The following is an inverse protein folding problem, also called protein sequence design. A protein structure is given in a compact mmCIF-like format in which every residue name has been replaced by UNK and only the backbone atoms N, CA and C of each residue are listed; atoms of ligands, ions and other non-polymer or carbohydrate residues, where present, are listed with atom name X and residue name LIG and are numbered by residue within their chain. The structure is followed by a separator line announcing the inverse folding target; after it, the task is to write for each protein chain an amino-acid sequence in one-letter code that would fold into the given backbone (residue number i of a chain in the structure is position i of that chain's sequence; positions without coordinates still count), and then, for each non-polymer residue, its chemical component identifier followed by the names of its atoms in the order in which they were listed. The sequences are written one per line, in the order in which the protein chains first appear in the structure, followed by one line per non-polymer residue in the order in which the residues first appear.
data_IF_310026091749
#
_entry.id   IF_310026091749
#
_cell.length_a   1.000
_cell.length_b   1.000
_cell.length_c   1.000
_cell.angle_alpha   90.00
_cell.angle_beta   90.00
_cell.angle_gamma   90.00
#
_symmetry.space_group_name_H-M   'P 1'
#
loop_
_entity.id
_entity.type
_entity.pdbx_description
1 polymer ?
#
# COMPACT_ATOMS: atom_id res chain seq x y z
N UNK A 1 35.52 -2.27 16.73
CA UNK A 1 35.51 -2.24 15.16
C UNK A 1 34.16 -3.74 15.19
N UNK A 2 33.39 -2.95 15.04
CA UNK A 2 32.42 -4.16 15.09
C UNK A 2 30.94 -3.55 14.20
N UNK A 3 30.46 -2.82 13.24
CA UNK A 3 29.63 -2.83 12.66
C UNK A 3 29.09 -2.84 11.19
N UNK A 4 30.21 -3.97 10.64
CA UNK A 4 29.58 -4.25 9.55
C UNK A 4 28.71 -5.76 8.91
N UNK A 5 28.85 -6.40 10.25
CA UNK A 5 28.27 -7.60 10.52
C UNK A 5 26.16 -7.48 10.45
N UNK A 6 25.84 -6.35 11.08
CA UNK A 6 24.10 -6.08 11.14
C UNK A 6 24.17 -5.86 9.46
N UNK A 7 24.65 -5.08 9.07
CA UNK A 7 24.14 -4.14 7.69
C UNK A 7 23.91 -5.70 6.42
N UNK A 8 24.91 -6.37 6.66
CA UNK A 8 24.80 -7.51 5.70
C UNK A 8 23.71 -8.70 5.99
N UNK A 9 23.43 -9.07 7.11
CA UNK A 9 22.45 -9.91 7.46
C UNK A 9 20.89 -9.37 6.82
N UNK A 10 20.69 -7.98 7.32
CA UNK A 10 19.32 -7.54 7.36
C UNK A 10 19.22 -6.97 5.81
N UNK A 11 20.31 -6.53 5.07
CA UNK A 11 20.12 -6.74 3.57
C UNK A 11 19.75 -7.91 2.69
N UNK A 12 20.42 -9.24 3.09
CA UNK A 12 20.15 -10.61 2.91
C UNK A 12 18.78 -10.72 3.39
N UNK A 13 18.10 -10.54 4.49
CA UNK A 13 16.67 -11.02 5.37
C UNK A 13 15.46 -9.95 4.35
N UNK A 14 15.92 -8.81 3.90
CA UNK A 14 15.46 -8.29 2.88
C UNK A 14 15.00 -8.41 1.85
N UNK A 15 16.29 -8.96 1.04
CA UNK A 15 16.42 -9.73 -0.63
C UNK A 15 15.42 -10.83 -0.22
N UNK A 16 15.45 -12.09 0.87
CA UNK A 16 14.51 -12.60 0.82
C UNK A 16 13.20 -12.62 0.87
N UNK A 17 12.57 -11.45 1.35
CA UNK A 17 11.45 -11.74 2.00
C UNK A 17 10.59 -10.52 0.88
N UNK A 18 11.82 -9.60 -0.29
CA UNK A 18 10.95 -9.39 -1.75
C UNK A 18 11.07 -10.66 -2.49
N UNK A 19 11.79 -11.23 -2.24
CA UNK A 19 11.50 -12.93 -3.03
C UNK A 19 10.52 -13.34 -3.00
N UNK A 20 10.10 -13.63 -1.31
CA UNK A 20 8.59 -14.40 -0.86
C UNK A 20 7.57 -13.36 -1.34
N UNK A 21 7.13 -12.24 -1.49
CA UNK A 21 6.40 -11.71 -1.69
C UNK A 21 6.14 -11.68 -3.02
N UNK A 22 7.55 -11.71 -4.03
CA UNK A 22 7.04 -12.29 -5.65
C UNK A 22 6.83 -13.31 -5.86
N UNK A 23 6.78 -14.22 -5.01
CA UNK A 23 6.00 -15.80 -5.21
C UNK A 23 5.01 -15.41 -5.05
N UNK A 24 4.19 -15.20 -3.78
CA UNK A 24 3.07 -14.60 -3.24
C UNK A 24 2.38 -13.89 -4.90
N UNK A 25 2.64 -12.93 -4.76
CA UNK A 25 1.86 -11.98 -5.81
C UNK A 25 2.03 -12.95 -7.05
N UNK A 26 2.61 -13.58 -7.63
CA UNK A 26 3.34 -14.64 -8.94
C UNK A 26 3.93 -13.62 -9.55
N UNK A 27 4.52 -12.20 -9.60
CA UNK A 27 5.02 -11.80 -10.00
C UNK A 27 6.84 -11.90 -10.27
N UNK A 28 7.32 -11.03 -11.27
CA UNK A 28 8.73 -11.16 -11.35
C UNK A 28 8.98 -10.08 -10.14
N UNK A 29 10.81 -9.92 -9.62
CA UNK A 29 11.55 -9.40 -8.74
C UNK A 29 11.49 -8.00 -9.08
N UNK A 30 11.57 -8.20 -10.22
CA UNK A 30 11.34 -6.25 -11.09
C UNK A 30 9.89 -5.75 -11.50
N UNK A 31 9.10 -6.49 -11.39
CA UNK A 31 7.90 -6.46 -10.80
C UNK A 31 7.14 -6.11 -9.95
N UNK A 32 8.01 -5.94 -9.06
CA UNK A 32 7.12 -5.48 -7.70
C UNK A 32 7.30 -4.30 -7.61
N UNK A 33 6.59 -3.28 -7.20
CA UNK A 33 6.50 -2.02 -7.14
C UNK A 33 7.57 -1.38 -6.10
N UNK A 34 8.06 -0.55 -6.19
CA UNK A 34 9.34 -0.20 -5.02
C UNK A 34 8.40 0.56 -3.55
N UNK A 35 7.65 0.70 -3.54
CA UNK A 35 7.15 1.26 -2.12
C UNK A 35 6.66 -0.30 -1.44
N UNK A 36 6.31 -1.45 -2.40
CA UNK A 36 6.23 -3.17 -1.34
C UNK A 36 7.80 -3.55 -1.42
N UNK A 37 8.50 -3.12 -2.31
CA UNK A 37 9.84 -3.75 -2.11
C UNK A 37 10.93 -2.80 -0.27
N UNK A 38 10.76 -1.85 -0.72
CA UNK A 38 10.79 -0.79 0.91
C UNK A 38 10.33 -1.19 1.72
N UNK A 39 8.61 -1.89 1.91
CA UNK A 39 7.97 -2.22 3.02
C UNK A 39 7.31 -3.56 2.84
N UNK A 40 8.62 -4.55 2.26
CA UNK A 40 8.68 -6.31 2.09
C UNK A 40 8.38 -6.52 3.65
N UNK A 41 8.98 -6.67 4.27
CA UNK A 41 8.92 -7.44 5.69
C UNK A 41 7.84 -7.02 6.43
N UNK A 42 6.97 -5.96 6.20
CA UNK A 42 5.85 -5.43 6.49
C UNK A 42 4.78 -6.21 6.04
N UNK A 43 4.40 -5.70 5.03
CA UNK A 43 3.57 -6.47 3.44
C UNK A 43 3.33 -8.28 3.88
N UNK A 44 4.64 -8.60 4.08
CA UNK A 44 4.49 -9.90 4.04
C UNK A 44 3.71 -10.32 5.72
N UNK A 45 4.27 -9.83 6.65
CA UNK A 45 3.76 -9.97 7.97
C UNK A 45 2.16 -9.80 8.11
N UNK A 46 2.10 -8.68 7.73
CA UNK A 46 0.75 -8.41 7.11
C UNK A 46 -0.19 -9.59 6.78
N UNK A 47 -0.17 -10.24 5.32
CA UNK A 47 -0.09 -11.27 4.83
C UNK A 47 -0.78 -12.58 5.86
N UNK A 48 0.90 -13.14 6.51
CA UNK A 48 0.60 -14.50 7.19
C UNK A 48 -0.12 -13.71 8.46
N UNK A 49 -0.66 -12.79 9.01
CA UNK A 49 -1.21 -12.51 9.84
C UNK A 49 -2.78 -12.15 9.71
N UNK A 50 -3.38 -12.11 8.52
CA UNK A 50 -4.54 -11.76 8.15
C UNK A 50 -5.21 -12.80 7.91
N UNK A 51 -7.07 -12.37 7.95
CA UNK A 51 -7.40 -13.67 7.36
C UNK A 51 -7.37 -13.65 5.81
N UNK A 52 -7.92 -14.77 5.06
CA UNK A 52 -8.34 -14.74 4.09
C UNK A 52 -9.26 -13.94 3.12
N UNK A 53 -8.58 -13.66 1.83
CA UNK A 53 -9.64 -13.09 1.18
C UNK A 53 -9.75 -11.45 1.95
N UNK A 54 -9.24 -11.14 3.06
CA UNK A 54 -8.83 -9.51 3.39
C UNK A 54 -7.92 -8.72 2.49
N UNK A 55 -8.55 -7.42 2.11
CA UNK A 55 -8.02 -6.70 1.53
C UNK A 55 -6.70 -6.11 1.88
N UNK A 56 -6.06 -5.72 1.46
CA UNK A 56 -4.60 -4.81 1.58
C UNK A 56 -4.60 -3.70 0.75
N UNK A 57 -4.75 -2.45 1.07
CA UNK A 57 -4.05 -1.21 0.46
C UNK A 57 -2.79 -1.05 0.78
N UNK A 58 -1.99 -0.52 0.34
CA UNK A 58 -0.60 -0.31 -0.15
C UNK A 58 -0.32 1.28 -0.80
N UNK A 59 -0.36 2.25 -0.36
CA UNK A 59 -0.33 3.53 -1.16
C UNK A 59 1.64 3.97 -0.83
N UNK A 60 1.75 4.34 -2.32
CA UNK A 60 2.94 5.16 -2.29
C UNK A 60 2.94 6.70 -2.29
N UNK A 61 2.68 7.38 -1.23
CA UNK A 61 2.50 8.97 -1.39
C UNK A 61 3.63 9.58 -2.45
N UNK A 62 2.71 10.86 -3.19
CA UNK A 62 3.46 11.81 -3.68
C UNK A 62 3.98 12.48 -2.59
N UNK A 63 5.83 13.09 -3.10
CA UNK A 63 6.41 13.51 -2.27
C UNK A 63 7.26 14.50 -2.85
N UNK A 64 7.24 15.86 -3.15
CA UNK A 64 6.33 16.50 -1.68
C UNK A 64 4.59 16.16 -2.06
N UNK A 65 3.84 16.12 -1.24
CA UNK A 65 2.31 16.03 -1.56
C UNK A 65 1.73 17.50 -2.17
N UNK A 66 0.58 16.82 -3.21
CA UNK A 66 0.65 18.14 -4.52
C UNK A 66 -0.39 19.03 -3.72
N UNK A 67 -0.95 19.06 -2.82
CA UNK A 67 -2.06 19.43 -2.17
C UNK A 67 -1.45 20.43 -1.11
N UNK A 68 -1.65 21.88 -0.60
CA UNK A 68 -1.50 22.98 -0.17
C UNK A 68 -2.53 23.54 0.19
N UNK A 69 -3.85 23.43 0.12
CA UNK A 69 -5.39 23.50 0.50
C UNK A 69 -5.43 22.54 2.25
N UNK A 70 -6.71 23.72 3.04
CA UNK A 70 -6.77 23.57 4.33
C UNK A 70 -7.53 21.88 3.85
N UNK A 71 -7.55 21.20 4.31
CA UNK A 71 -8.62 19.74 4.53
C UNK A 71 -8.25 18.83 3.51
N UNK A 72 -7.22 19.13 2.26
CA UNK A 72 -6.50 18.47 1.62
C UNK A 72 -5.57 17.91 1.40
N UNK A 73 -5.05 17.01 2.87
CA UNK A 73 -4.03 16.71 3.21
C UNK A 73 -3.48 15.13 3.33
N UNK A 74 -2.63 14.51 3.27
CA UNK A 74 -2.20 13.36 3.18
C UNK A 74 -2.46 12.86 4.54
N UNK A 75 -2.95 13.66 5.38
CA UNK A 75 -3.29 13.03 6.77
C UNK A 75 -4.76 13.32 6.76
N UNK A 76 -4.97 13.59 6.06
CA UNK A 76 -6.41 13.88 5.94
C UNK A 76 -7.44 12.19 5.44
N UNK A 77 -6.64 11.81 3.83
CA UNK A 77 -6.68 10.37 3.62
C UNK A 77 -6.35 9.44 4.46
N UNK A 78 -5.28 9.58 4.95
CA UNK A 78 -4.89 8.66 6.46
C UNK A 78 -6.46 8.45 7.16
N UNK A 79 -6.80 9.69 7.90
CA UNK A 79 -7.63 10.00 8.85
C UNK A 79 -8.99 9.55 8.45
N UNK A 80 -9.64 9.51 7.14
CA UNK A 80 -10.58 8.54 5.86
C UNK A 80 -10.26 7.28 6.24
N UNK A 81 -9.34 7.09 5.81
CA UNK A 81 -9.49 5.18 5.59
C UNK A 81 -9.65 4.42 6.92
N UNK A 82 -8.46 5.09 8.08
CA UNK A 82 -8.64 4.35 9.07
C UNK A 82 -10.20 4.56 9.83
N UNK A 83 -11.14 5.91 9.34
CA UNK A 83 -12.39 5.91 10.20
C UNK A 83 -13.55 5.10 9.40
N UNK A 84 -13.29 4.51 8.14
CA UNK A 84 -13.67 3.78 7.56
C UNK A 84 -13.11 2.26 7.09
N UNK A 85 -12.45 1.76 8.07
CA UNK A 85 -11.96 0.39 8.64
C UNK A 85 -11.01 -0.42 8.61
N UNK A 86 -10.09 1.09 7.78
CA UNK A 86 -8.93 0.46 7.49
C UNK A 86 -7.79 0.50 8.73
N UNK A 87 -7.05 -0.72 8.86
CA UNK A 87 -6.05 -0.68 9.61
C UNK A 87 -4.75 0.12 9.38
N UNK A 88 -4.38 0.81 10.06
CA UNK A 88 -3.25 1.68 9.89
C UNK A 88 -1.66 0.64 10.26
N UNK A 89 -1.61 -0.36 9.47
CA UNK A 89 -0.51 -1.12 9.95
C UNK A 89 0.83 -0.96 10.06
N UNK A 90 0.89 -0.99 11.36
CA UNK A 90 2.63 -0.31 11.71
C UNK A 90 2.64 0.75 12.21
N UNK A 91 1.47 1.38 11.93
CA UNK A 91 1.41 2.71 12.27
C UNK A 91 2.27 3.78 10.92
N UNK A 92 2.47 3.06 9.45
CA UNK A 92 3.21 2.89 8.38
C UNK A 92 2.80 4.28 7.79
N UNK A 93 1.44 4.17 7.72
CA UNK A 93 0.69 5.39 6.60
C UNK A 93 0.55 5.10 5.46
N UNK A 94 1.07 3.50 5.10
CA UNK A 94 1.38 3.51 3.41
C UNK A 94 0.34 1.47 3.23
N UNK A 95 0.56 1.31 4.50
CA UNK A 95 -0.11 -0.31 4.15
C UNK A 95 -1.10 0.05 5.13
N UNK A 96 -2.19 -0.41 4.78
CA UNK A 96 -3.92 -0.51 5.70
C UNK A 96 -4.69 -1.84 4.75
N UNK A 97 -4.80 -2.87 6.17
CA UNK A 97 -6.05 -4.36 6.37
C UNK A 97 -7.14 -3.65 6.06
N UNK A 98 -8.08 -4.49 5.76
CA UNK A 98 -9.26 -4.66 5.90
C UNK A 98 -10.03 -5.72 6.02
N UNK A 99 -10.77 -5.93 7.21
CA UNK A 99 -11.41 -6.92 7.37
C UNK A 99 -12.37 -7.51 6.59
N UNK A 100 -12.83 -6.89 5.65
CA UNK A 100 -13.42 -7.53 4.03
C UNK A 100 -13.62 -6.56 2.99
N UNK A 101 -13.84 -7.16 1.74
CA UNK A 101 -13.91 -6.71 1.15
C UNK A 101 -15.09 -5.05 0.76
N UNK A 102 -15.89 -5.51 1.72
CA UNK A 102 -16.78 -4.26 1.47
C UNK A 102 -16.54 -3.48 2.51
N UNK A 103 -15.96 -3.70 3.78
CA UNK A 103 -15.27 -2.01 4.31
C UNK A 103 -14.17 -1.52 2.97
N UNK A 104 -13.28 -2.10 2.29
CA UNK A 104 -12.67 -1.22 1.49
C UNK A 104 -13.05 -0.73 0.72
N UNK A 105 -14.44 -1.39 0.15
CA UNK A 105 -15.68 -0.65 -1.06
C UNK A 105 -15.83 0.29 -0.81
N UNK A 106 -16.95 -0.28 1.07
CA UNK A 106 -17.40 1.96 1.45
C UNK A 106 -16.01 2.53 1.57
N UNK A 107 -15.18 2.34 2.42
CA UNK A 107 -13.88 3.38 2.62
C UNK A 107 -13.64 4.36 1.18
N UNK A 108 -13.68 3.52 0.05
CA UNK A 108 -13.18 4.13 -1.32
C UNK A 108 -14.07 4.45 -1.95
N UNK A 109 -15.65 4.01 -1.49
CA UNK A 109 -16.60 5.52 -1.90
C UNK A 109 -16.93 6.26 -1.47
N UNK A 110 -16.51 6.57 -0.29
CA UNK A 110 -16.46 7.83 0.37
C UNK A 110 -15.47 8.79 0.25
N UNK A 111 -14.24 8.43 -0.63
CA UNK A 111 -13.18 9.24 -0.59
C UNK A 111 -13.46 10.50 -1.28
N UNK A 112 -13.00 11.10 -0.86
CA UNK A 112 -13.34 12.95 -1.59
C UNK A 112 -12.67 12.73 -2.56
N UNK A 113 -13.29 13.59 -3.07
CA UNK A 113 -13.15 14.04 -5.06
C UNK A 113 -11.93 14.51 -5.25
N UNK A 114 -10.54 15.03 -4.27
CA UNK A 114 -10.31 15.90 -4.99
C UNK A 114 -8.81 14.79 -4.91
N UNK A 115 -8.97 13.83 -4.15
CA UNK A 115 -8.01 12.18 -4.21
C UNK A 115 -8.45 11.62 -5.50
N UNK A 116 -9.31 11.67 -6.05
CA UNK A 116 -9.12 10.55 -7.15
C UNK A 116 -8.49 10.86 -8.63
N UNK A 117 -8.11 10.53 -9.59
CA UNK A 117 -7.58 10.79 -10.57
C UNK A 117 -8.53 11.66 -11.23
N UNK A 118 -8.00 12.64 -11.41
CA UNK A 118 -8.31 13.55 -13.51
C UNK A 118 -8.13 13.07 -14.29
N UNK A 119 -9.01 12.02 -14.89
CA UNK A 119 -8.67 11.69 -16.43
C UNK A 119 -9.11 13.04 -17.09
N UNK A 120 -9.91 14.56 -16.93
CA UNK A 120 -10.53 15.22 -18.00
C UNK A 120 -8.84 16.52 -17.28
N UNK A 121 -8.47 16.57 -16.10
CA UNK A 121 -7.62 17.79 -16.11
C UNK A 121 -6.19 17.56 -15.60
N UNK A 122 -5.27 17.33 -16.51
CA UNK A 122 -4.06 16.47 -16.32
C UNK A 122 -2.93 17.87 -15.51
N UNK A 123 -3.61 18.98 -15.43
CA UNK A 123 -3.14 19.93 -14.18
C UNK A 123 -3.10 19.22 -12.80
N UNK A 124 -4.26 18.60 -12.63
CA UNK A 124 -4.13 17.86 -11.50
C UNK A 124 -3.73 17.06 -10.67
N UNK A 125 -2.76 17.16 -10.02
CA UNK A 125 -1.36 16.08 -9.62
C UNK A 125 -2.36 15.06 -8.76
N UNK A 126 -1.92 13.71 -9.18
CA UNK A 126 -2.69 12.44 -8.48
C UNK A 126 -1.37 12.58 -7.11
N UNK A 127 -2.20 12.16 -5.94
CA UNK A 127 -1.95 12.11 -4.14
C UNK A 127 -1.05 11.38 -4.25
N UNK A 128 -0.91 10.33 -4.57
CA UNK A 128 -0.04 9.16 -4.56
C UNK A 128 -0.19 8.25 -5.73
N UNK A 129 -0.09 6.40 -5.17
CA UNK A 129 0.04 5.38 -6.18
C UNK A 129 -0.71 4.64 -5.44
N UNK A 130 -2.13 3.91 -5.78
CA UNK A 130 -2.55 2.69 -4.95
C UNK A 130 -2.25 1.35 -5.54
N UNK A 131 -2.09 0.29 -4.79
CA UNK A 131 -1.99 -0.90 -5.02
C UNK A 131 -2.68 -1.53 -4.18
N UNK A 132 -3.53 -2.44 -4.68
CA UNK A 132 -4.30 -3.31 -4.33
C UNK A 132 -3.79 -4.91 -4.11
N UNK A 133 -3.86 -5.72 -2.72
CA UNK A 133 -3.91 -6.93 -2.48
C UNK A 133 -5.18 -7.78 -2.26
N UNK A 134 -5.77 -8.32 -2.96
CA UNK A 134 -6.75 -9.36 -2.78
C UNK A 134 -6.47 -10.73 -3.05
N UNK A 135 -7.93 -11.71 -2.69
CA UNK A 135 -7.53 -12.94 -3.32
C UNK A 135 -6.50 -13.33 -1.95
N UNK A 136 -6.15 -12.84 -0.91
CA UNK A 136 -5.07 -13.70 -0.09
C UNK A 136 -5.09 -14.57 0.59
N UNK A 137 -4.44 -15.55 0.53
CA UNK A 137 -4.38 -16.36 0.87
C UNK A 137 -2.95 -17.78 1.64
N UNK A 138 -2.92 -18.28 2.05
CA UNK A 138 -1.73 -18.70 3.02
C UNK A 138 -0.37 -18.74 1.39
N UNK A 139 -0.10 -18.80 0.41
CA UNK A 139 0.30 -19.38 -0.32
C UNK A 139 0.35 -18.54 -2.02
N UNK A 140 -0.87 -17.56 -1.85
CA UNK A 140 -1.02 -16.17 -3.21
C UNK A 140 -1.95 -15.13 -2.68
N UNK A 141 -1.43 -14.37 -3.30
CA UNK A 141 -2.52 -12.99 -3.62
C UNK A 141 -2.32 -12.45 -5.18
N UNK A 142 -3.15 -11.34 -5.22
CA UNK A 142 -3.62 -11.01 -6.44
C UNK A 142 -3.59 -9.37 -6.30
N UNK A 143 -1.81 -8.93 -7.00
CA UNK A 143 -1.64 -7.51 -6.32
C UNK A 143 -2.06 -7.13 -7.98
N UNK A 144 -3.17 -5.64 -7.80
CA UNK A 144 -3.15 -4.94 -8.66
C UNK A 144 -3.12 -3.55 -8.62
N UNK A 145 -3.34 -2.84 -9.48
CA UNK A 145 -3.08 -1.27 -9.65
C UNK A 145 -4.61 -0.77 -9.06
N UNK A 146 -4.79 -0.48 -8.12
CA UNK A 146 -6.33 0.72 -7.80
C UNK A 146 -6.64 2.03 -8.65
N UNK A 147 -6.67 1.84 -9.73
CA UNK A 147 -6.74 2.85 -11.21
C UNK A 147 -7.27 4.35 -10.58
N UNK A 148 -8.69 3.83 -10.26
CA UNK A 148 -9.83 4.75 -9.41
C UNK A 148 -9.28 5.14 -8.37
N UNK A 149 -8.28 5.66 -7.65
CA UNK A 149 -7.61 6.20 -6.38
C UNK A 149 -6.51 6.12 -6.46
N UNK A 150 -6.45 7.84 -6.04
CA UNK A 150 -5.10 8.43 -5.50
C UNK A 150 -3.75 8.46 -7.08
N UNK A 151 -4.13 7.95 -8.26
CA UNK A 151 -2.96 7.28 -8.86
C UNK A 151 -2.07 8.35 -9.83
N UNK A 152 -1.06 7.99 -9.88
CA UNK A 152 0.37 8.26 -10.82
C UNK A 152 0.25 7.26 -11.75
#
# INVERSE_FOLDING_TARGET
MSSMSLNTEDSKNSVNTVKKLAKMFSLGLRDIPDVIKENANKVLEVIENMCIDDPIVIIKWTVPFPRNVRGQTERSLINHIVTNGGTNEFNSNVIFSFRSGRQLTNCVNGLPLWCRHDRVNPNVPDVGYCYRATRVSERSADLEVYSLVFNI
#
